data_IF_715050171978
#
_entry.id   IF_715050171978
#
_cell.length_a   1.000
_cell.length_b   1.000
_cell.length_c   1.000
_cell.angle_alpha   90.00
_cell.angle_beta   90.00
_cell.angle_gamma   90.00
#
_symmetry.space_group_name_H-M   'P 1'
#
loop_
_entity.id
_entity.type
_entity.pdbx_description
1 polymer ?
#
# COMPACT_ATOMS: atom_id res chain seq x y z
N UNK A 1 15.40 -12.96 -18.05
CA UNK A 1 15.75 -12.04 -18.33
C UNK A 1 15.04 -11.18 -17.00
N UNK A 2 15.77 -10.50 -16.50
CA UNK A 2 15.48 -9.65 -15.23
C UNK A 2 15.18 -8.04 -15.94
N UNK A 3 14.27 -7.39 -14.89
CA UNK A 3 14.72 -5.79 -14.89
C UNK A 3 14.92 -5.43 -13.37
N UNK A 4 15.22 -4.09 -13.12
CA UNK A 4 15.54 -3.48 -12.39
C UNK A 4 14.19 -2.02 -12.07
N UNK A 5 13.03 -2.29 -11.37
CA UNK A 5 12.19 -0.90 -11.51
C UNK A 5 12.94 -0.03 -10.55
N UNK A 6 11.93 0.91 -10.19
CA UNK A 6 11.74 1.94 -9.34
C UNK A 6 10.84 1.88 -9.16
N UNK A 7 9.75 1.88 -7.77
CA UNK A 7 8.43 1.85 -7.26
C UNK A 7 8.76 2.36 -6.07
N UNK A 8 7.86 3.37 -5.40
CA UNK A 8 7.66 3.79 -4.38
C UNK A 8 8.82 4.30 -3.06
N UNK A 9 10.10 4.69 -4.44
CA UNK A 9 10.97 5.07 -3.76
C UNK A 9 12.38 4.03 -3.55
N UNK A 10 12.03 2.90 -3.89
CA UNK A 10 12.38 1.48 -3.83
C UNK A 10 13.01 0.70 -5.18
N UNK A 11 13.54 0.39 -4.82
CA UNK A 11 14.50 -0.62 -6.07
C UNK A 11 14.12 -2.16 -5.74
N UNK A 12 13.22 -2.45 -7.03
CA UNK A 12 13.28 -4.05 -7.03
C UNK A 12 13.69 -4.94 -8.03
N UNK A 13 14.20 -5.72 -8.02
CA UNK A 13 14.69 -7.09 -9.41
C UNK A 13 13.09 -8.02 -9.83
N UNK A 14 13.30 -7.52 -10.84
CA UNK A 14 12.04 -8.64 -11.63
C UNK A 14 11.76 -9.16 -12.42
N UNK A 15 11.40 -10.66 -12.26
CA UNK A 15 11.31 -11.02 -13.89
C UNK A 15 10.11 -11.49 -14.06
N UNK A 16 9.81 -12.14 -15.30
CA UNK A 16 8.35 -12.21 -15.87
C UNK A 16 7.65 -13.23 -14.55
N UNK A 17 6.62 -13.66 -14.29
CA UNK A 17 5.43 -13.75 -13.29
C UNK A 17 6.45 -13.98 -12.03
N UNK A 18 6.95 -13.07 -11.78
CA UNK A 18 7.42 -12.88 -10.49
C UNK A 18 5.94 -12.67 -9.55
N UNK A 19 6.07 -12.71 -8.43
CA UNK A 19 4.69 -11.89 -7.21
C UNK A 19 5.59 -11.05 -6.23
N UNK A 20 5.69 -10.14 -6.58
CA UNK A 20 6.72 -9.17 -5.64
C UNK A 20 5.40 -8.59 -4.48
N UNK A 21 5.81 -7.90 -3.53
CA UNK A 21 5.24 -6.79 -2.52
C UNK A 21 6.36 -5.49 -2.84
N UNK A 22 5.10 -4.61 -3.32
CA UNK A 22 5.78 -3.13 -3.53
C UNK A 22 5.06 -2.13 -2.76
N UNK A 23 5.73 -1.30 -2.50
CA UNK A 23 5.29 -0.03 -1.65
C UNK A 23 3.33 0.21 -2.24
N UNK A 24 2.82 1.11 -1.48
CA UNK A 24 1.34 1.12 -2.46
C UNK A 24 1.16 2.17 -3.53
N UNK A 25 0.42 1.29 -4.66
CA UNK A 25 0.17 1.39 -5.73
C UNK A 25 -1.33 1.92 -6.19
N UNK A 26 -1.84 2.81 -7.21
CA UNK A 26 -3.02 2.34 -7.12
C UNK A 26 -3.48 1.59 -8.24
N UNK A 27 -4.52 1.48 -7.97
CA UNK A 27 -5.66 0.11 -8.67
C UNK A 27 -6.31 -0.95 -7.80
N UNK A 28 -7.42 -1.50 -8.27
CA UNK A 28 -7.69 -2.68 -7.22
C UNK A 28 -7.30 -3.99 -7.62
N UNK A 29 -7.44 -5.39 -7.19
CA UNK A 29 -7.08 -6.36 -7.98
C UNK A 29 -7.62 -6.58 -8.97
N UNK A 30 -6.93 -6.77 -9.71
CA UNK A 30 -6.81 -7.49 -11.08
C UNK A 30 -6.32 -6.00 -12.28
N UNK A 31 -6.05 -5.25 -11.95
CA UNK A 31 -5.71 -4.10 -12.78
C UNK A 31 -4.21 -4.35 -13.09
N UNK A 32 -4.35 -3.39 -14.28
CA UNK A 32 -2.91 -3.44 -15.16
C UNK A 32 -2.23 -1.93 -14.96
N UNK A 33 -0.99 -2.73 -14.01
CA UNK A 33 -0.04 -1.32 -13.55
C UNK A 33 0.92 -1.24 -14.56
N UNK A 34 1.42 0.15 -15.20
CA UNK A 34 2.70 0.22 -15.55
C UNK A 34 3.46 1.46 -14.94
N UNK A 35 4.69 0.56 -15.40
CA UNK A 35 5.85 1.16 -14.54
C UNK A 35 7.14 1.18 -15.86
N UNK A 36 7.11 2.61 -15.77
CA UNK A 36 8.14 3.77 -16.37
C UNK A 36 9.49 3.54 -15.78
N UNK A 37 9.58 3.41 -14.81
CA UNK A 37 10.47 3.71 -13.92
C UNK A 37 11.56 2.78 -14.39
N UNK A 38 12.39 1.95 -15.19
CA UNK A 38 13.23 0.81 -15.73
C UNK A 38 14.42 1.34 -15.33
N UNK A 39 15.23 0.63 -14.45
CA UNK A 39 16.83 1.54 -14.28
C UNK A 39 17.61 0.53 -14.89
N UNK A 40 16.89 -0.93 -15.26
CA UNK A 40 18.33 -1.51 -15.75
C UNK A 40 17.18 -2.91 -16.70
N UNK A 41 18.06 -3.62 -17.76
CA UNK A 41 17.43 -4.56 -18.42
C UNK A 41 18.50 -5.12 -18.63
N UNK A 42 18.30 -6.96 -18.01
CA UNK A 42 19.30 -7.74 -18.12
C UNK A 42 20.41 -7.27 -17.98
N UNK A 43 21.50 -6.83 -18.91
CA UNK A 43 22.72 -6.21 -18.63
C UNK A 43 22.75 -5.02 -19.21
N UNK A 44 21.80 -4.30 -19.89
CA UNK A 44 21.81 -2.60 -19.78
C UNK A 44 21.24 -1.94 -18.90
N UNK A 45 22.13 -1.03 -18.81
CA UNK A 45 21.96 -0.34 -17.52
C UNK A 45 21.32 1.43 -17.96
N UNK A 46 20.25 1.81 -17.34
CA UNK A 46 19.87 3.36 -17.77
C UNK A 46 20.61 3.93 -17.41
N UNK A 47 20.23 5.39 -18.08
CA UNK A 47 21.15 6.69 -17.26
C UNK A 47 19.91 7.83 -17.44
N UNK A 48 19.13 8.25 -16.55
CA UNK A 48 18.96 7.19 -15.32
C UNK A 48 18.09 6.35 -15.32
N UNK A 49 17.19 6.29 -16.33
CA UNK A 49 16.12 5.27 -17.03
C UNK A 49 16.89 4.36 -18.19
N UNK A 50 16.28 3.26 -18.77
CA UNK A 50 16.20 2.56 -19.70
C UNK A 50 15.21 3.04 -20.85
N UNK A 51 15.47 3.86 -22.06
CA UNK A 51 14.79 4.68 -22.82
C UNK A 51 14.28 3.51 -23.61
N UNK A 52 12.13 3.55 -23.73
CA UNK A 52 11.52 3.12 -24.49
C UNK A 52 11.44 1.58 -23.12
N UNK A 53 11.95 1.04 -22.54
CA UNK A 53 11.28 0.12 -21.46
C UNK A 53 10.85 0.39 -20.58
N UNK A 54 9.52 -0.81 -20.24
CA UNK A 54 8.42 -0.69 -19.74
C UNK A 54 8.16 -2.13 -18.92
N UNK A 55 7.91 -1.89 -17.41
CA UNK A 55 7.01 -3.45 -17.25
C UNK A 55 6.52 -3.22 -16.71
N UNK A 56 5.42 -4.32 -16.94
CA UNK A 56 4.04 -4.00 -16.88
C UNK A 56 3.36 -5.72 -15.72
N UNK A 57 2.33 -4.95 -15.15
CA UNK A 57 2.07 -5.62 -13.86
C UNK A 57 0.71 -6.06 -13.72
N UNK A 58 0.43 -7.12 -12.99
CA UNK A 58 -0.91 -6.91 -12.49
C UNK A 58 -1.03 -7.37 -11.18
N UNK A 59 -1.97 -6.29 -10.50
CA UNK A 59 -2.34 -6.29 -8.98
C UNK A 59 -2.64 -7.00 -8.78
N UNK A 60 -2.52 -7.92 -8.10
CA UNK A 60 -2.99 -9.16 -7.34
C UNK A 60 -3.94 -8.96 -6.12
N UNK A 61 -3.18 -8.35 -5.13
CA UNK A 61 -4.24 -7.79 -3.45
C UNK A 61 -3.24 -6.69 -3.27
N UNK A 62 -4.50 -5.81 -2.68
CA UNK A 62 -4.23 -4.90 -1.98
C UNK A 62 -4.38 -5.14 -0.42
N UNK A 63 -3.00 -5.21 0.62
CA UNK A 63 -2.57 -5.50 1.54
C UNK A 63 -2.41 -4.74 2.51
N UNK A 64 -1.91 -4.97 3.74
CA UNK A 64 -1.43 -4.10 4.99
C UNK A 64 -0.48 -5.01 5.58
N UNK A 65 1.04 -4.76 5.94
CA UNK A 65 2.09 -5.10 5.95
C UNK A 65 1.81 -5.47 7.59
N UNK A 66 2.93 -6.27 8.71
CA UNK A 66 2.62 -6.55 9.58
C UNK A 66 2.80 -5.16 10.89
N UNK A 67 1.93 -4.99 12.01
CA UNK A 67 2.16 -3.70 12.64
C UNK A 67 3.33 -3.42 13.35
N UNK A 68 4.53 -2.67 12.98
CA UNK A 68 5.39 -2.29 13.98
C UNK A 68 4.63 -1.27 14.76
N UNK A 69 5.29 -1.14 16.18
CA UNK A 69 4.57 -0.44 17.44
C UNK A 69 6.04 0.32 17.69
N UNK A 70 5.71 1.44 17.53
CA UNK A 70 6.66 2.43 17.97
C UNK A 70 6.31 2.62 19.74
N UNK A 71 6.94 1.81 20.70
CA UNK A 71 6.74 2.27 21.70
C UNK A 71 7.90 3.36 22.46
N UNK A 72 7.11 4.51 22.98
CA UNK A 72 8.03 5.35 24.03
C UNK A 72 8.17 5.84 24.96
N UNK A 73 9.21 5.02 26.01
CA UNK A 73 8.76 5.38 27.67
C UNK A 73 10.42 6.19 28.41
N UNK A 74 9.72 7.37 28.78
CA UNK A 74 10.13 8.27 29.56
C UNK A 74 10.30 7.94 30.77
N UNK A 75 11.62 7.52 31.38
CA UNK A 75 11.80 6.96 32.64
C UNK A 75 11.41 8.14 33.62
N UNK A 76 10.91 7.99 34.90
CA UNK A 76 10.12 8.79 35.83
C UNK A 76 9.53 9.46 35.98
N UNK A 77 9.23 10.06 34.23
CA UNK A 77 8.05 10.59 33.74
C UNK A 77 6.87 10.21 34.12
N UNK A 78 6.06 8.91 34.51
CA UNK A 78 5.05 8.28 34.51
C UNK A 78 4.58 8.47 32.64
N UNK A 79 5.76 8.62 31.88
CA UNK A 79 4.61 8.72 30.41
C UNK A 79 5.29 8.01 29.33
N UNK A 80 4.48 7.01 28.86
CA UNK A 80 4.30 6.35 27.66
C UNK A 80 3.78 6.28 26.70
N UNK A 81 4.15 6.07 25.21
CA UNK A 81 3.73 6.17 24.37
C UNK A 81 3.33 4.86 23.74
N UNK A 82 2.84 4.49 22.96
CA UNK A 82 2.71 2.77 21.97
C UNK A 82 1.96 3.40 20.81
N UNK A 83 2.51 3.54 19.86
CA UNK A 83 2.21 4.24 18.49
C UNK A 83 2.56 2.66 17.39
N UNK A 84 0.91 2.21 16.87
CA UNK A 84 1.01 1.26 15.73
C UNK A 84 1.41 2.10 14.63
N UNK A 85 2.05 1.36 12.98
CA UNK A 85 2.42 1.77 12.38
C UNK A 85 1.87 0.47 11.20
N UNK A 86 0.92 0.40 10.24
CA UNK A 86 0.88 -0.93 9.24
C UNK A 86 0.81 0.00 8.09
N UNK A 87 2.32 -0.45 7.17
CA UNK A 87 2.19 0.12 6.15
C UNK A 87 1.32 -0.46 4.92
N UNK A 88 0.84 -0.01 4.07
CA UNK A 88 0.38 -0.16 2.78
C UNK A 88 1.20 -0.83 1.89
N UNK A 89 0.78 -2.04 1.45
CA UNK A 89 1.81 -2.81 0.36
C UNK A 89 0.69 -3.55 -0.30
N UNK A 90 0.98 -3.19 -1.84
CA UNK A 90 0.28 -3.72 -2.61
C UNK A 90 1.41 -5.32 -3.39
N UNK A 91 0.60 -5.92 -3.72
CA UNK A 91 1.17 -7.19 -3.78
C UNK A 91 1.06 -7.69 -5.49
N UNK A 92 2.11 -7.64 -6.36
CA UNK A 92 1.97 -7.45 -7.95
C UNK A 92 2.90 -8.63 -8.52
N UNK A 93 1.57 -9.09 -9.50
CA UNK A 93 2.38 -10.30 -10.32
C UNK A 93 2.94 -9.73 -11.70
N UNK A 94 4.00 -9.58 -12.20
CA UNK A 94 4.86 -9.20 -13.06
C UNK A 94 4.22 -10.11 -14.56
N UNK A 95 3.70 -9.17 -15.58
CA UNK A 95 3.55 -10.28 -16.52
C UNK A 95 4.57 -9.99 -17.46
N UNK A 96 4.89 -8.91 -17.88
CA UNK A 96 6.04 -8.61 -19.22
C UNK A 96 6.75 -7.70 -18.93
N UNK A 97 8.07 -8.06 -19.55
CA UNK A 97 9.17 -6.83 -19.63
C UNK A 97 9.50 -6.16 -21.24
N UNK A 98 9.07 -5.25 -21.32
CA UNK A 98 9.19 -4.63 -22.88
C UNK A 98 10.18 -3.60 -22.92
N UNK A 99 11.05 -4.15 -24.02
CA UNK A 99 11.92 -3.39 -24.04
C UNK A 99 11.43 -2.36 -25.50
N UNK A 100 12.33 -1.20 -25.72
CA UNK A 100 12.19 -0.86 -27.56
C UNK A 100 11.13 -0.07 -27.73
N UNK A 101 9.89 0.46 -26.58
CA UNK A 101 8.73 1.44 -27.11
C UNK A 101 7.72 0.14 -27.07
N UNK A 102 7.85 -1.31 -27.18
CA UNK A 102 7.00 -1.49 -27.28
C UNK A 102 5.88 -2.19 -26.48
N UNK A 103 3.96 -1.81 -27.37
CA UNK A 103 3.11 -1.45 -26.29
C UNK A 103 2.56 -2.68 -25.37
N UNK A 104 1.95 -3.09 -24.02
CA UNK A 104 1.61 -4.12 -23.62
C UNK A 104 0.50 -4.69 -24.26
N UNK A 105 0.69 -6.04 -24.11
CA UNK A 105 -0.16 -7.32 -24.93
C UNK A 105 -1.68 -7.16 -24.17
N UNK A 106 -1.58 -6.54 -22.70
CA UNK A 106 -2.86 -6.52 -22.26
C UNK A 106 -3.24 -4.81 -21.81
N UNK A 107 -4.07 -4.12 -22.29
CA UNK A 107 -4.61 -3.18 -21.82
C UNK A 107 -5.67 -3.27 -21.03
N UNK A 108 -5.38 -2.32 -19.96
CA UNK A 108 -6.44 -1.97 -18.71
C UNK A 108 -7.40 -1.83 -19.10
N UNK A 109 -8.84 -3.03 -18.56
CA UNK A 109 -9.55 -2.77 -18.81
C UNK A 109 -10.04 -1.71 -17.97
N UNK A 110 -10.91 -0.49 -19.02
CA UNK A 110 -11.31 0.98 -18.38
C UNK A 110 -12.81 0.43 -17.74
N UNK A 111 -11.91 0.70 -16.07
CA UNK A 111 -12.93 0.75 -14.97
C UNK A 111 -14.11 2.04 -15.01
N UNK A 112 -15.20 1.69 -15.52
CA UNK A 112 -16.36 2.45 -15.78
C UNK A 112 -16.38 3.45 -14.41
N UNK A 113 -16.38 4.43 -14.64
CA UNK A 113 -16.20 5.33 -13.25
C UNK A 113 -17.54 5.42 -12.39
N UNK A 114 -17.36 5.18 -11.04
CA UNK A 114 -18.47 4.76 -10.48
C UNK A 114 -19.08 6.21 -10.25
N UNK A 115 -20.77 6.06 -10.65
CA UNK A 115 -21.65 7.54 -10.74
C UNK A 115 -21.47 7.78 -9.39
N UNK A 116 -21.27 8.96 -9.37
CA UNK A 116 -21.49 9.70 -7.40
C UNK A 116 -22.86 10.09 -7.91
N UNK A 117 -23.18 9.50 -7.21
CA UNK A 117 -24.61 10.23 -6.36
C UNK A 117 -24.35 10.31 -5.07
N UNK A 118 -24.12 11.63 -4.83
CA UNK A 118 -23.98 12.55 -3.92
C UNK A 118 -25.69 12.84 -3.17
N UNK A 119 -25.95 12.04 -1.90
CA UNK A 119 -27.04 12.39 -1.48
C UNK A 119 -26.39 13.40 0.34
N UNK A 120 -26.09 14.18 -0.14
CA UNK A 120 -25.93 15.20 0.77
C UNK A 120 -26.99 15.31 2.10
N UNK A 121 -26.70 14.86 3.61
CA UNK A 121 -27.18 15.00 4.35
C UNK A 121 -26.42 15.43 5.86
N UNK A 122 -26.77 16.91 5.46
CA UNK A 122 -25.92 17.63 6.68
C UNK A 122 -26.59 18.11 7.58
N UNK A 123 -26.05 17.93 8.95
CA UNK A 123 -26.37 18.85 9.70
C UNK A 123 -27.64 18.48 10.98
N UNK A 124 -27.53 17.94 12.52
CA UNK A 124 -27.13 18.90 13.51
C UNK A 124 -27.26 18.06 14.80
N UNK A 125 -26.62 18.62 15.34
CA UNK A 125 -25.97 17.99 17.29
C UNK A 125 -27.15 18.53 18.17
N UNK A 126 -26.14 18.26 19.38
CA UNK A 126 -26.28 17.42 20.42
C UNK A 126 -26.74 17.47 22.03
N UNK A 127 -26.62 16.27 22.58
CA UNK A 127 -27.12 16.59 24.17
C UNK A 127 -27.96 16.10 24.68
N UNK A 128 -27.02 14.96 25.84
CA UNK A 128 -27.64 14.69 27.29
C UNK A 128 -26.79 13.44 27.63
N UNK A 129 -25.92 14.17 28.59
CA UNK A 129 -25.46 13.96 29.85
C UNK A 129 -25.37 12.57 30.78
N UNK A 130 -24.69 12.00 31.32
CA UNK A 130 -24.36 10.86 31.86
C UNK A 130 -24.97 11.27 33.55
N UNK A 131 -25.47 10.01 33.93
CA UNK A 131 -24.36 9.96 35.20
C UNK A 131 -24.27 8.24 35.99
N UNK A 132 -23.60 8.61 36.90
CA UNK A 132 -23.10 7.50 37.36
C UNK A 132 -23.51 6.67 38.49
N UNK A 133 -23.31 5.28 39.31
CA UNK A 133 -23.40 4.41 39.78
C UNK A 133 -22.40 3.49 40.22
N UNK A 134 -21.17 3.73 40.75
CA UNK A 134 -21.39 3.40 42.33
C UNK A 134 -20.92 1.82 42.41
N UNK A 135 -19.58 0.91 42.99
CA UNK A 135 -18.72 1.37 43.51
C UNK A 135 -19.76 0.39 45.00
N UNK A 136 -19.09 -1.07 45.07
CA UNK A 136 -19.85 -1.65 46.13
C UNK A 136 -18.57 -2.90 46.22
N UNK A 137 -16.86 -2.80 46.83
CA UNK A 137 -16.46 -2.31 47.66
C UNK A 137 -16.62 -4.24 48.53
N UNK A 138 -15.73 -4.98 49.31
CA UNK A 138 -15.16 -5.28 50.54
C UNK A 138 -15.72 -7.07 50.06
N UNK A 139 -15.07 -7.79 50.73
CA UNK A 139 -14.36 -8.22 51.68
C UNK A 139 -13.73 -9.89 51.88
N UNK A 140 -12.65 -9.80 52.70
CA UNK A 140 -12.34 -10.83 53.66
C UNK A 140 -12.14 -11.98 53.33
N UNK A 141 -11.19 -12.76 53.36
CA UNK A 141 -10.49 -13.03 54.74
C UNK A 141 -10.67 -14.18 54.62
N UNK A 142 -10.46 -15.66 54.39
CA UNK A 142 -9.92 -16.66 55.19
C UNK A 142 -9.36 -17.82 54.01
#
# INVERSE_FOLDING_TARGET
>A
MFAVIKTGGKQYRVAANDLIKVEKVAGEAGDIVEFAEVLMVGSTIGAPTVAGALVTAEVVEQGRGRKVIAFKKRRRQNSKRTRGHRQELTTIRISEILTDGAKPSKKAAEKKAPKADAAEGEAAKPKKAAPKKAAAKAESAE
#
